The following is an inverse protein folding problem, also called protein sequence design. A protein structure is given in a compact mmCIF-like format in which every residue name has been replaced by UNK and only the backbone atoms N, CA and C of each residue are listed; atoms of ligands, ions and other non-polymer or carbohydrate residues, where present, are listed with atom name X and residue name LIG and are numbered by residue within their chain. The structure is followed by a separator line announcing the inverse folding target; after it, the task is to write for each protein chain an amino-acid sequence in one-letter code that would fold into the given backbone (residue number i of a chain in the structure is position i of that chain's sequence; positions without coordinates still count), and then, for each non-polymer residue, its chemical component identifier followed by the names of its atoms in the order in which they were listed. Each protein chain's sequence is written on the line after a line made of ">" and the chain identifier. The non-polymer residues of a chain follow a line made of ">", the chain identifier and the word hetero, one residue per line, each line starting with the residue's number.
data_IF_481225956738
#
_entry.id   IF_481225956738
#
_cell.length_a   1.000
_cell.length_b   1.000
_cell.length_c   1.000
_cell.angle_alpha   90.00
_cell.angle_beta   90.00
_cell.angle_gamma   90.00
#
_symmetry.space_group_name_H-M   'P 1'
#
loop_
_entity.id
_entity.type
_entity.pdbx_description
1 polymer ?
#
# COMPACT_ATOMS: atom_id res chain seq x y z
N UNK A 1 -4.49 21.97 -22.96
CA UNK A 1 -5.19 20.96 -23.29
C UNK A 1 -4.99 19.73 -22.65
N UNK A 2 -5.64 18.72 -21.95
CA UNK A 2 -5.14 17.28 -21.87
C UNK A 2 -5.81 16.65 -22.91
N UNK A 3 -4.69 15.93 -23.44
CA UNK A 3 -4.85 14.70 -24.20
C UNK A 3 -5.08 13.03 -23.55
N UNK A 4 -5.95 12.16 -23.99
CA UNK A 4 -5.66 11.04 -23.57
C UNK A 4 -5.27 9.90 -24.74
N UNK A 5 -4.41 9.22 -24.48
CA UNK A 5 -3.58 8.66 -25.69
C UNK A 5 -3.50 6.94 -24.93
N UNK A 6 -4.39 6.32 -25.61
CA UNK A 6 -4.53 4.67 -25.57
C UNK A 6 -2.47 4.24 -25.44
N UNK A 7 -1.90 3.34 -24.37
CA UNK A 7 -0.80 2.76 -24.56
C UNK A 7 -0.89 1.32 -25.17
N UNK A 8 -2.19 0.38 -24.92
CA UNK A 8 -2.72 -1.09 -24.98
C UNK A 8 -3.66 -1.46 -24.72
N UNK A 9 -3.72 -2.60 -25.88
CA UNK A 9 -4.41 -3.30 -26.13
C UNK A 9 -4.61 -4.30 -25.22
N UNK A 10 -5.95 -5.39 -24.83
CA UNK A 10 -5.14 -6.40 -24.23
C UNK A 10 -6.61 -6.85 -23.77
N UNK A 11 -7.79 -6.03 -23.75
CA UNK A 11 -9.21 -6.19 -23.29
C UNK A 11 -9.99 -7.80 -24.19
N UNK A 12 -10.01 -7.38 -25.35
CA UNK A 12 -10.27 -8.20 -26.19
C UNK A 12 -9.61 -9.56 -26.75
N UNK A 13 -8.32 -9.62 -26.02
CA UNK A 13 -7.38 -11.08 -25.95
C UNK A 13 -7.23 -11.94 -24.61
N UNK A 14 -8.38 -11.38 -23.61
CA UNK A 14 -8.08 -11.62 -22.47
C UNK A 14 -6.39 -11.32 -21.89
N UNK A 15 -6.18 -9.70 -21.75
CA UNK A 15 -5.25 -9.71 -21.41
C UNK A 15 -5.23 -8.02 -20.92
N UNK A 16 -5.87 -8.25 -19.51
CA UNK A 16 -6.06 -6.95 -19.02
C UNK A 16 -4.90 -6.29 -17.94
N UNK A 17 -5.05 -5.14 -18.72
CA UNK A 17 -3.50 -4.27 -17.85
C UNK A 17 -4.01 -3.44 -16.79
N UNK A 18 -3.40 -3.51 -15.51
CA UNK A 18 -3.69 -2.04 -14.66
C UNK A 18 -2.55 -1.73 -14.17
N UNK A 19 -2.16 -0.65 -13.23
CA UNK A 19 -1.51 -0.41 -12.62
C UNK A 19 -2.56 -0.42 -10.93
N UNK A 20 -2.08 -0.23 -9.72
CA UNK A 20 -2.73 0.01 -8.79
C UNK A 20 -2.72 1.17 -7.77
N UNK A 21 -3.64 1.49 -7.00
CA UNK A 21 -3.65 2.87 -6.30
C UNK A 21 -3.01 3.97 -6.72
N UNK A 22 -3.67 4.91 -5.91
CA UNK A 22 -3.64 6.30 -6.66
C UNK A 22 -2.62 7.34 -5.78
N UNK A 23 -1.35 6.84 -6.11
CA UNK A 23 -0.05 7.57 -5.36
C UNK A 23 1.16 6.76 -5.65
N UNK A 24 1.27 5.65 -5.90
CA UNK A 24 2.41 4.70 -6.38
C UNK A 24 2.92 5.64 -7.47
N UNK A 25 4.55 5.19 -7.54
CA UNK A 25 5.37 5.94 -8.54
C UNK A 25 5.09 5.30 -9.75
N UNK A 26 4.44 4.90 -10.81
CA UNK A 26 4.49 3.98 -11.56
C UNK A 26 5.38 4.65 -12.94
N UNK A 27 5.49 5.20 -12.92
CA UNK A 27 6.24 5.96 -13.87
C UNK A 27 7.78 5.82 -13.75
N UNK A 28 8.66 5.87 -14.46
CA UNK A 28 10.36 6.14 -14.56
C UNK A 28 10.14 8.03 -14.56
N UNK A 29 11.59 8.26 -14.28
CA UNK A 29 12.13 9.41 -13.74
C UNK A 29 11.67 10.23 -15.47
N UNK A 30 11.98 9.83 -16.16
CA UNK A 30 12.00 10.38 -17.68
C UNK A 30 9.94 10.16 -18.10
N UNK A 31 9.34 9.61 -17.38
CA UNK A 31 8.03 9.93 -17.68
C UNK A 31 8.03 8.83 -18.93
N UNK A 32 8.61 7.83 -19.25
CA UNK A 32 8.52 7.07 -20.80
C UNK A 32 7.97 5.85 -20.07
N UNK A 33 8.32 5.36 -19.19
CA UNK A 33 8.40 3.72 -19.03
C UNK A 33 6.92 3.33 -17.55
N UNK A 34 6.26 2.68 -17.86
CA UNK A 34 5.21 2.69 -16.92
C UNK A 34 5.14 1.23 -16.63
N UNK A 35 5.24 0.96 -15.26
CA UNK A 35 5.03 -0.66 -14.65
C UNK A 35 3.75 -0.74 -14.58
N UNK A 36 3.38 -1.27 -14.88
CA UNK A 36 1.72 -2.48 -14.85
C UNK A 36 2.13 -3.42 -14.74
N UNK A 37 0.87 -4.17 -14.30
CA UNK A 37 0.49 -5.55 -14.11
C UNK A 37 -0.13 -6.55 -15.06
N UNK A 38 -0.12 -7.36 -15.48
CA UNK A 38 -1.01 -8.53 -16.26
C UNK A 38 -1.23 -9.58 -15.98
N UNK A 39 -2.66 -9.64 -16.43
CA UNK A 39 -3.19 -10.64 -16.05
C UNK A 39 -4.30 -11.63 -17.00
N UNK A 40 -4.57 -12.86 -17.04
CA UNK A 40 -5.37 -13.11 -18.29
C UNK A 40 -6.94 -13.69 -17.72
N UNK A 41 -7.56 -13.16 -16.61
CA UNK A 41 -8.84 -13.74 -16.47
C UNK A 41 -9.42 -12.33 -15.45
N UNK A 42 -10.75 -12.30 -15.45
CA UNK A 42 -11.29 -11.10 -14.92
C UNK A 42 -12.42 -11.79 -13.51
N UNK A 43 -13.23 -10.89 -13.11
CA UNK A 43 -14.69 -10.92 -12.70
C UNK A 43 -14.39 -12.02 -11.42
N UNK A 44 -13.19 -12.52 -10.62
CA UNK A 44 -13.46 -12.67 -9.64
C UNK A 44 -12.39 -12.45 -8.43
N UNK A 45 -12.40 -12.95 -7.43
CA UNK A 45 -11.09 -13.13 -6.34
C UNK A 45 -9.97 -13.66 -6.87
N UNK A 46 -9.15 -13.19 -6.65
CA UNK A 46 -7.49 -13.69 -6.39
C UNK A 46 -7.48 -14.98 -5.44
N UNK A 47 -6.95 -16.23 -5.85
CA UNK A 47 -7.18 -17.20 -5.00
C UNK A 47 -5.46 -17.29 -4.88
N UNK A 48 -5.10 -18.35 -3.81
CA UNK A 48 -3.47 -18.51 -3.91
C UNK A 48 -2.64 -18.68 -4.88
N UNK A 49 -3.21 -19.45 -5.70
CA UNK A 49 -2.68 -19.90 -6.76
C UNK A 49 -2.29 -19.14 -8.24
N UNK A 50 -3.39 -18.00 -8.37
CA UNK A 50 -3.30 -17.40 -9.25
C UNK A 50 -2.17 -16.07 -8.93
N UNK A 51 -1.76 -16.12 -10.53
CA UNK A 51 -0.24 -15.39 -10.45
C UNK A 51 -0.70 -14.32 -12.08
N UNK A 52 0.07 -13.09 -11.59
CA UNK A 52 0.06 -12.02 -12.19
C UNK A 52 1.19 -11.61 -13.01
N UNK A 53 1.61 -11.58 -14.36
CA UNK A 53 2.80 -10.69 -14.29
C UNK A 53 2.92 -8.84 -13.84
N UNK A 54 4.25 -9.45 -13.67
CA UNK A 54 4.54 -7.37 -13.63
C UNK A 54 5.40 -7.22 -14.95
N UNK A 55 5.16 -5.86 -15.16
CA UNK A 55 5.84 -5.77 -16.81
C UNK A 55 5.76 -4.14 -16.78
N UNK A 56 6.87 -3.82 -18.03
CA UNK A 56 7.12 -2.33 -18.23
C UNK A 56 6.55 -1.72 -19.49
N UNK A 57 5.65 -0.94 -20.08
CA UNK A 57 4.53 -0.48 -21.01
C UNK A 57 5.98 0.56 -21.38
N UNK A 58 6.28 1.21 -22.72
CA UNK A 58 6.74 2.06 -23.04
C UNK A 58 6.14 2.71 -23.91
N UNK A 59 5.49 3.89 -23.38
CA UNK A 59 4.46 4.73 -23.52
C UNK A 59 4.43 5.51 -25.01
N UNK A 60 5.76 5.69 -25.85
CA UNK A 60 5.59 5.96 -27.15
C UNK A 60 5.40 4.84 -27.82
N UNK A 61 5.78 3.16 -27.46
CA UNK A 61 5.27 2.16 -28.38
C UNK A 61 4.20 1.72 -27.95
N UNK A 62 2.98 1.62 -29.07
CA UNK A 62 1.48 0.87 -28.40
C UNK A 62 1.82 -0.66 -28.35
N UNK A 63 1.11 -1.21 -27.59
CA UNK A 63 1.39 -2.33 -27.25
C UNK A 63 2.66 -3.16 -26.83
N UNK A 64 3.64 -2.24 -26.15
CA UNK A 64 4.51 -2.39 -26.06
C UNK A 64 4.27 -3.18 -24.49
N UNK A 65 5.09 -4.50 -24.16
CA UNK A 65 5.24 -5.16 -23.24
C UNK A 65 6.50 -5.58 -22.74
N UNK A 66 7.03 -5.67 -21.92
CA UNK A 66 8.09 -6.00 -21.63
C UNK A 66 8.02 -7.13 -20.01
N UNK A 67 7.89 -8.34 -19.95
CA UNK A 67 7.63 -8.90 -18.77
C UNK A 67 9.19 -8.82 -18.06
N UNK A 68 8.96 -7.98 -16.69
CA UNK A 68 10.34 -8.34 -15.67
C UNK A 68 10.04 -8.95 -14.92
N UNK A 69 8.46 -9.51 -14.34
CA UNK A 69 8.59 -10.89 -13.25
C UNK A 69 7.36 -11.39 -13.03
N UNK A 70 7.21 -11.81 -12.21
CA UNK A 70 5.45 -12.38 -11.76
C UNK A 70 5.43 -12.18 -10.40
N UNK A 71 4.27 -12.42 -9.80
CA UNK A 71 3.97 -12.54 -8.42
C UNK A 71 2.81 -13.16 -8.20
N UNK A 72 2.55 -13.62 -6.87
CA UNK A 72 1.51 -14.68 -6.44
C UNK A 72 0.84 -13.67 -5.18
N UNK A 73 1.64 -12.18 -4.91
CA UNK A 73 0.92 -11.08 -3.64
C UNK A 73 0.38 -10.05 -4.32
N UNK A 74 -0.82 -10.38 -4.66
CA UNK A 74 -1.54 -9.43 -5.15
C UNK A 74 -3.13 -9.36 -4.86
N UNK A 75 -3.52 -7.88 -4.79
CA UNK A 75 -5.12 -7.96 -5.31
C UNK A 75 -5.53 -7.36 -6.11
N UNK A 76 -6.73 -7.04 -6.80
CA UNK A 76 -7.33 -6.21 -7.65
C UNK A 76 -7.24 -4.13 -7.10
N UNK A 77 -7.38 -4.36 -6.17
CA UNK A 77 -7.21 -3.14 -5.26
C UNK A 77 -5.85 -2.10 -5.58
N UNK A 78 -4.78 -3.21 -5.36
CA UNK A 78 -3.75 -2.77 -4.45
C UNK A 78 -2.69 -3.42 -4.99
N UNK A 79 -2.36 -4.37 -6.54
CA UNK A 79 -2.14 -5.42 -7.06
C UNK A 79 -1.18 -5.90 -6.36
N UNK A 80 0.24 -6.24 -6.60
CA UNK A 80 1.51 -6.11 -6.16
C UNK A 80 2.35 -5.44 -5.58
N UNK A 81 1.58 -3.90 -5.56
CA UNK A 81 2.34 -2.84 -5.18
C UNK A 81 3.48 -2.21 -6.02
N UNK A 82 3.25 -2.77 -7.08
CA UNK A 82 4.85 -2.10 -7.96
C UNK A 82 4.78 -1.42 -8.12
N UNK A 83 6.13 -0.58 -8.42
CA UNK A 83 5.79 1.00 -8.23
C UNK A 83 7.99 0.94 -8.60
N UNK A 84 8.22 2.13 -9.04
CA UNK A 84 9.60 2.44 -9.22
C UNK A 84 10.27 3.57 -8.09
N UNK A 85 11.40 2.76 -7.93
CA UNK A 85 12.12 3.00 -6.50
C UNK A 85 12.34 4.72 -7.30
N UNK A 86 12.26 6.01 -6.95
CA UNK A 86 12.39 7.26 -7.81
C UNK A 86 13.31 7.72 -8.02
N UNK A 87 14.11 8.54 -9.07
CA UNK A 87 15.84 8.45 -9.53
C UNK A 87 16.13 7.63 -9.44
N UNK A 88 16.07 6.25 -10.05
CA UNK A 88 16.40 5.29 -10.37
C UNK A 88 15.80 4.44 -11.35
N UNK A 89 16.86 3.49 -11.90
CA UNK A 89 16.24 2.30 -12.57
C UNK A 89 15.76 0.85 -12.35
N UNK A 90 15.20 1.32 -10.49
CA UNK A 90 15.06 0.03 -10.17
C UNK A 90 13.17 -0.38 -10.09
N UNK A 91 12.50 -1.21 -10.35
CA UNK A 91 10.97 -1.44 -9.63
C UNK A 91 11.12 -2.59 -8.46
N UNK A 92 10.13 -2.19 -7.82
CA UNK A 92 9.75 -3.09 -6.71
C UNK A 92 8.37 -3.47 -6.39
N UNK A 93 7.99 -4.77 -6.45
CA UNK A 93 6.93 -5.27 -6.23
C UNK A 93 6.61 -6.14 -5.41
N UNK A 94 5.68 -6.44 -4.73
CA UNK A 94 5.28 -7.63 -3.41
C UNK A 94 4.90 -8.92 -4.39
N UNK A 95 5.74 -10.65 -3.85
CA UNK A 95 5.57 -11.56 -4.51
C UNK A 95 5.17 -12.61 -3.31
N UNK A 96 4.90 -13.79 -3.41
CA UNK A 96 4.54 -15.05 -2.39
C UNK A 96 5.30 -15.77 -3.16
N UNK A 97 6.75 -16.33 -1.96
CA UNK A 97 7.76 -17.17 -2.08
C UNK A 97 7.58 -18.35 -0.91
N UNK A 98 7.00 -19.14 -1.18
CA UNK A 98 6.39 -20.39 -0.58
C UNK A 98 5.30 -19.92 0.58
N UNK A 99 5.69 -20.30 2.08
CA UNK A 99 4.36 -19.18 2.83
C UNK A 99 5.31 -17.94 3.23
N UNK A 100 5.59 -17.54 2.66
CA UNK A 100 5.80 -15.96 2.84
C UNK A 100 5.67 -15.03 1.73
N UNK A 101 5.68 -13.82 2.17
CA UNK A 101 5.21 -12.78 1.23
C UNK A 101 6.58 -11.57 1.37
N UNK A 102 7.22 -11.45 0.79
CA UNK A 102 8.69 -10.77 0.29
C UNK A 102 8.24 -10.11 -0.55
N UNK A 103 9.02 -8.97 -1.13
CA UNK A 103 9.19 -8.06 -2.07
C UNK A 103 10.52 -8.45 -2.77
N UNK A 104 10.59 -7.75 -4.32
CA UNK A 104 11.50 -8.33 -5.34
C UNK A 104 11.93 -6.98 -5.76
N UNK A 105 12.63 -6.64 -5.66
CA UNK A 105 13.69 -5.23 -6.25
C UNK A 105 14.40 -5.51 -7.52
N UNK A 106 14.46 -4.96 -8.86
CA UNK A 106 14.91 -5.58 -10.32
C UNK A 106 15.12 -4.12 -10.79
N UNK A 107 16.74 -4.11 -10.74
CA UNK A 107 17.42 -2.92 -12.32
C UNK A 107 16.70 -3.55 -12.98
N UNK A 108 16.09 -2.77 -13.71
CA UNK A 108 16.09 -2.85 -15.19
C UNK A 108 17.18 -2.73 -16.28
N UNK A 109 18.12 -2.22 -15.56
CA UNK A 109 19.52 -1.79 -16.56
C UNK A 109 20.31 -2.91 -16.83
N UNK A 110 20.67 -3.13 -15.63
CA UNK A 110 21.67 -4.16 -14.98
C UNK A 110 21.03 -5.58 -14.64
N UNK A 111 19.45 -5.89 -14.84
CA UNK A 111 19.27 -6.85 -14.84
C UNK A 111 19.27 -7.89 -13.44
N UNK A 112 20.09 -7.23 -12.13
CA UNK A 112 20.24 -7.71 -11.02
C UNK A 112 18.22 -7.33 -10.43
N UNK A 113 18.39 -8.76 -9.92
CA UNK A 113 17.32 -8.75 -8.35
C UNK A 113 17.84 -9.21 -7.45
N UNK A 114 17.03 -8.75 -6.61
CA UNK A 114 17.12 -8.73 -4.80
C UNK A 114 15.88 -9.33 -4.22
N UNK A 115 15.60 -10.03 -3.63
CA UNK A 115 14.86 -10.59 -2.22
C UNK A 115 15.20 -9.40 -0.93
N UNK A 116 13.91 -8.49 -0.44
CA UNK A 116 13.54 -8.80 0.58
C UNK A 116 12.58 -9.60 1.10
N UNK A 117 13.00 -10.09 2.24
CA UNK A 117 12.08 -10.88 2.96
C UNK A 117 10.88 -10.35 3.89
N UNK A 118 10.19 -9.09 3.32
CA UNK A 118 8.98 -8.36 4.01
C UNK A 118 8.35 -8.09 2.50
N UNK A 119 7.24 -7.99 2.71
CA UNK A 119 6.50 -7.01 1.60
C UNK A 119 6.55 -5.50 1.76
N UNK A 120 6.24 -4.67 0.94
CA UNK A 120 6.50 -3.64 0.73
C UNK A 120 5.55 -2.92 0.71
N UNK A 121 4.82 -1.79 1.42
CA UNK A 121 3.39 -1.09 1.07
C UNK A 121 4.10 0.28 0.32
N UNK A 122 5.07 1.04 1.39
CA UNK A 122 5.62 2.45 0.52
C UNK A 122 7.04 2.59 0.50
N UNK A 123 7.68 3.33 -0.61
CA UNK A 123 9.29 3.39 -0.65
C UNK A 123 9.10 4.51 -0.51
N UNK A 124 10.42 5.01 0.50
CA UNK A 124 10.73 6.44 0.32
C UNK A 124 11.56 7.29 -1.01
N UNK A 125 11.51 8.12 -1.20
CA UNK A 125 12.14 8.54 -2.78
C UNK A 125 13.81 8.44 -2.83
N UNK A 126 14.62 8.20 -1.63
CA UNK A 126 16.06 7.82 -1.88
C UNK A 126 15.75 6.43 -1.95
N UNK A 127 14.97 5.41 -1.44
CA UNK A 127 14.88 4.13 -1.78
C UNK A 127 15.42 2.93 -0.62
N UNK A 128 15.92 3.71 0.25
CA UNK A 128 16.44 3.59 1.53
C UNK A 128 15.52 2.58 2.39
N UNK A 129 14.49 3.05 2.44
CA UNK A 129 13.66 2.59 3.26
C UNK A 129 11.84 2.19 2.93
N UNK A 130 11.37 1.11 3.27
CA UNK A 130 9.92 0.77 3.02
C UNK A 130 9.19 0.89 4.50
N UNK A 131 7.81 1.07 3.58
CA UNK A 131 7.12 0.52 4.93
C UNK A 131 6.21 -0.40 4.74
N UNK A 132 5.55 -1.37 5.64
CA UNK A 132 4.76 -2.22 5.53
C UNK A 132 3.43 -2.43 6.48
N UNK A 133 2.84 -3.54 6.51
CA UNK A 133 1.63 -4.13 7.11
C UNK A 133 1.84 -5.22 6.84
N UNK A 134 0.65 -5.84 7.65
CA UNK A 134 0.17 -7.52 7.52
C UNK A 134 -0.62 -7.51 6.36
N UNK A 135 -0.77 -8.26 5.24
CA UNK A 135 -1.15 -8.08 4.07
C UNK A 135 -2.15 -9.36 4.55
N UNK A 136 -2.31 -10.26 4.92
CA UNK A 136 -3.06 -11.37 5.25
C UNK A 136 -4.36 -10.86 6.42
N UNK A 137 -3.80 -10.09 7.40
CA UNK A 137 -4.86 -9.51 8.36
C UNK A 137 -5.71 -8.47 7.38
N UNK A 138 -4.82 -7.73 6.36
CA UNK A 138 -5.77 -6.90 5.57
C UNK A 138 -6.71 -7.30 4.75
N UNK A 139 -6.37 -9.04 4.17
CA UNK A 139 -7.28 -9.42 3.48
C UNK A 139 -8.48 -10.30 4.29
N UNK A 140 -7.91 -10.45 5.49
CA UNK A 140 -9.40 -10.87 6.22
C UNK A 140 -10.25 -9.66 6.82
N UNK A 141 -10.05 -8.39 6.97
CA UNK A 141 -10.65 -7.43 7.38
C UNK A 141 -11.03 -6.47 6.15
N UNK A 142 -10.08 -6.59 4.98
CA UNK A 142 -10.50 -5.71 3.97
C UNK A 142 -10.56 -6.86 2.63
N UNK A 143 -11.47 -7.66 2.43
CA UNK A 143 -10.98 -8.21 0.74
C UNK A 143 -10.91 -7.65 -0.17
N UNK A 144 -10.07 -8.03 -0.86
CA UNK A 144 -9.59 -7.37 -2.35
C UNK A 144 -8.76 -6.34 -2.21
N UNK A 145 -7.94 -6.11 -1.00
CA UNK A 145 -7.27 -5.09 -0.67
C UNK A 145 -5.90 -5.99 -0.12
N UNK A 146 -6.05 -7.04 0.73
CA UNK A 146 -4.49 -7.87 1.07
C UNK A 146 -4.74 -8.90 0.41
N UNK A 147 -3.49 -9.94 0.33
CA UNK A 147 -2.83 -11.04 -0.38
C UNK A 147 -3.46 -12.25 0.14
N UNK A 148 -3.88 -12.60 -0.99
CA UNK A 148 -4.62 -14.57 -0.70
C UNK A 148 -3.29 -15.48 0.14
N UNK A 149 -3.55 -16.49 0.31
CA UNK A 149 -2.41 -17.66 0.59
C UNK A 149 -1.75 -18.11 1.65
N UNK A 150 -1.71 -16.71 2.54
CA UNK A 150 -1.27 -16.67 4.14
C UNK A 150 -2.02 -16.59 4.93
N UNK A 151 -2.23 -17.15 6.15
CA UNK A 151 -3.80 -16.75 7.05
C UNK A 151 -2.97 -15.66 8.35
N UNK A 152 -3.66 -14.96 8.35
CA UNK A 152 -3.53 -13.97 9.69
C UNK A 152 -3.11 -15.25 10.84
N UNK A 153 -2.19 -15.09 11.71
CA UNK A 153 -2.07 -15.86 12.39
C UNK A 153 -2.97 -14.88 13.91
N UNK A 154 -2.74 -13.44 13.79
CA UNK A 154 -3.32 -12.02 15.01
C UNK A 154 -4.89 -12.40 14.68
N UNK A 155 -5.82 -13.01 13.82
CA UNK A 155 -6.57 -13.10 13.17
C UNK A 155 -8.25 -12.63 13.90
N UNK A 156 -7.85 -13.44 15.32
CA UNK A 156 -8.79 -13.59 16.60
C UNK A 156 -8.90 -12.08 17.12
N UNK A 157 -7.18 -11.68 17.29
CA UNK A 157 -6.86 -10.52 17.93
C UNK A 157 -7.89 -9.40 17.41
N UNK A 158 -8.50 -8.17 18.26
CA UNK A 158 -8.60 -7.21 18.26
C UNK A 158 -7.91 -5.89 17.89
N UNK A 159 -6.85 -6.32 18.85
CA UNK A 159 -5.69 -4.72 18.77
C UNK A 159 -4.15 -5.88 18.88
N UNK A 160 -4.27 -6.61 17.90
CA UNK A 160 -2.84 -7.32 18.21
C UNK A 160 -1.37 -5.92 18.62
N UNK A 161 -1.00 -6.48 19.27
CA UNK A 161 0.71 -5.33 19.82
C UNK A 161 1.38 -5.99 19.00
N UNK A 162 1.63 -6.65 18.34
CA UNK A 162 2.68 -7.58 17.47
C UNK A 162 2.30 -7.85 15.93
N UNK A 163 1.61 -6.70 15.50
CA UNK A 163 1.25 -6.58 13.96
C UNK A 163 0.62 -4.84 13.87
N UNK A 164 1.41 -4.33 13.16
CA UNK A 164 1.13 -2.86 13.10
C UNK A 164 1.46 -2.77 11.27
N UNK A 165 2.36 -1.37 11.84
CA UNK A 165 2.96 -0.71 10.78
C UNK A 165 4.74 -1.54 10.93
N UNK A 166 5.27 -1.50 9.91
CA UNK A 166 6.65 -2.17 10.46
C UNK A 166 7.44 -1.02 8.97
N UNK A 167 8.69 -0.55 9.46
CA UNK A 167 9.73 -0.50 8.94
C UNK A 167 10.73 -1.03 8.13
N UNK A 168 11.14 -1.20 7.03
CA UNK A 168 11.78 -2.07 6.56
C UNK A 168 13.45 -1.04 5.70
N UNK A 169 14.66 -1.84 6.48
CA UNK A 169 15.82 -1.44 5.28
C UNK A 169 15.56 -1.72 4.33
N UNK A 170 15.52 -1.55 3.11
CA UNK A 170 15.42 -1.80 1.77
C UNK A 170 16.91 -2.75 1.63
N UNK A 171 17.99 -2.42 2.23
CA UNK A 171 19.37 -2.64 1.37
C UNK A 171 19.53 -4.35 2.28
N UNK A 172 19.18 -4.23 3.83
CA UNK A 172 19.32 -5.05 4.56
C UNK A 172 18.23 -6.45 4.57
N UNK A 173 17.11 -5.67 4.40
CA UNK A 173 15.56 -6.36 4.48
C UNK A 173 14.98 -6.45 5.83
N UNK A 174 15.86 -6.24 7.16
CA UNK A 174 15.75 -6.10 8.32
C UNK A 174 14.32 -5.43 8.87
N UNK A 175 13.31 -6.14 8.85
CA UNK A 175 11.85 -4.99 9.21
C UNK A 175 11.69 -5.18 10.96
N UNK A 176 11.33 -3.44 11.36
CA UNK A 176 11.02 -3.37 12.77
C UNK A 176 9.52 -2.92 12.81
N UNK A 177 9.18 -3.39 13.68
CA UNK A 177 7.45 -2.78 14.19
C UNK A 177 7.59 -1.36 14.77
N UNK A 178 7.21 -0.37 14.18
CA UNK A 178 7.57 0.95 14.22
C UNK A 178 6.22 1.30 15.20
N UNK A 179 5.03 0.83 15.10
CA UNK A 179 3.95 1.30 15.93
C UNK A 179 2.65 -0.18 15.82
N UNK A 180 2.49 -0.58 16.72
CA UNK A 180 1.54 -1.50 16.59
C UNK A 180 0.17 -1.17 16.67
N UNK A 181 -1.19 -2.14 16.35
CA UNK A 181 -2.27 -1.79 16.08
C UNK A 181 -2.80 -0.87 17.36
N UNK A 182 -2.22 -2.29 18.69
CA UNK A 182 -2.62 -1.62 20.23
C UNK A 182 -1.89 0.03 20.29
N UNK A 183 -0.66 0.39 20.02
CA UNK A 183 -0.51 1.74 20.04
C UNK A 183 -1.37 2.72 18.97
N UNK A 184 -1.26 2.59 18.25
CA UNK A 184 -2.32 3.13 17.56
C UNK A 184 -3.62 3.30 18.03
N UNK A 185 -4.46 2.51 18.72
CA UNK A 185 -5.24 2.89 19.65
C UNK A 185 -5.37 3.99 20.82
N UNK A 186 -4.14 3.71 21.21
CA UNK A 186 -4.07 5.12 22.04
C UNK A 186 -4.09 6.01 21.66
N UNK A 187 -3.28 6.59 20.85
CA UNK A 187 -3.03 7.67 19.87
C UNK A 187 -4.46 8.33 19.73
N UNK A 188 -5.56 7.90 20.01
CA UNK A 188 -7.20 8.50 19.51
C UNK A 188 -7.65 8.58 20.45
N UNK A 189 -7.99 10.06 20.37
CA UNK A 189 -8.59 11.02 21.37
C UNK A 189 -9.86 9.72 22.04
N UNK A 190 -10.07 10.49 23.79
CA UNK A 190 -10.76 9.22 24.39
C UNK A 190 -12.38 9.80 23.74
N UNK A 191 -12.48 10.98 23.67
CA UNK A 191 -14.21 11.23 23.02
C UNK A 191 -14.52 10.51 21.58
N UNK A 192 -13.36 10.03 20.32
CA UNK A 192 -13.71 9.31 19.77
C UNK A 192 -13.50 7.66 20.09
N UNK A 193 -12.90 7.53 20.96
CA UNK A 193 -12.92 5.83 21.60
C UNK A 193 -13.70 5.55 22.33
N UNK A 194 -14.57 6.26 23.02
CA UNK A 194 -15.67 6.01 24.21
C UNK A 194 -16.91 5.28 23.60
N UNK A 195 -17.14 5.79 22.21
CA UNK A 195 -17.92 4.75 21.14
C UNK A 195 -17.93 3.81 20.79
N UNK A 196 -16.86 3.31 20.87
CA UNK A 196 -15.99 2.50 20.33
C UNK A 196 -16.00 1.18 20.81
N UNK A 197 -16.14 1.35 22.44
CA UNK A 197 -15.82 0.39 23.52
C UNK A 197 -17.14 -0.48 23.43
N UNK A 198 -18.61 0.19 22.91
CA UNK A 198 -20.03 -0.64 23.01
C UNK A 198 -19.84 -1.51 21.48
N UNK A 199 -18.95 -2.05 20.78
CA UNK A 199 -18.38 -3.02 20.09
C UNK A 199 -17.62 -3.57 19.88
N UNK A 200 -17.93 -4.77 19.90
CA UNK A 200 -16.49 -5.51 19.39
C UNK A 200 -15.47 -5.56 17.80
N UNK A 201 -15.05 -4.28 17.72
CA UNK A 201 -14.48 -3.74 16.42
C UNK A 201 -13.14 -4.68 16.42
N UNK A 202 -12.72 -4.67 15.16
CA UNK A 202 -11.28 -5.59 14.94
C UNK A 202 -10.47 -4.54 14.08
N UNK A 203 -9.27 -4.15 14.47
CA UNK A 203 -8.76 -3.20 14.32
C UNK A 203 -7.61 -3.56 12.75
N UNK A 204 -7.61 -2.78 11.89
CA UNK A 204 -5.81 -3.16 11.06
C UNK A 204 -5.22 -1.86 9.93
N UNK A 205 -4.23 -1.74 9.75
CA UNK A 205 -4.02 -0.26 9.18
C UNK A 205 -3.66 -0.77 7.61
N UNK A 206 -3.92 0.34 7.01
CA UNK A 206 -4.17 0.69 5.37
C UNK A 206 -3.75 1.63 4.89
N UNK A 207 -3.40 2.18 3.85
CA UNK A 207 -2.80 2.79 3.09
C UNK A 207 -1.71 4.28 3.87
N UNK A 208 -0.66 3.09 3.67
CA UNK A 208 0.59 3.60 4.52
C UNK A 208 1.20 5.05 3.03
N UNK A 209 2.08 5.98 3.71
CA UNK A 209 2.45 6.90 2.49
C UNK A 209 3.41 7.79 2.90
N UNK A 210 4.60 7.47 2.46
CA UNK A 210 5.49 8.62 2.73
C UNK A 210 5.14 10.12 2.45
N UNK A 211 5.52 10.93 3.30
CA UNK A 211 5.86 12.23 2.92
C UNK A 211 6.61 12.28 2.07
N UNK A 212 6.82 13.73 0.78
CA UNK A 212 7.97 13.88 -0.26
C UNK A 212 9.93 13.68 0.36
N UNK A 213 9.82 13.98 1.28
CA UNK A 213 11.10 13.66 1.92
C UNK A 213 11.11 12.89 3.26
N UNK A 214 10.13 11.85 3.02
CA UNK A 214 10.52 10.34 3.61
C UNK A 214 10.60 10.77 5.17
N UNK A 215 10.56 11.90 6.10
CA UNK A 215 10.61 11.78 7.26
C UNK A 215 9.27 11.50 8.30
N UNK A 216 8.07 11.43 7.39
CA UNK A 216 7.19 11.45 8.01
C UNK A 216 6.12 10.54 6.82
N UNK A 217 4.76 9.65 7.53
CA UNK A 217 3.95 8.96 6.76
C UNK A 217 3.15 8.85 7.57
N UNK A 218 1.84 8.89 6.32
CA UNK A 218 0.45 9.03 6.76
C UNK A 218 -0.05 7.56 7.10
N UNK A 219 -0.90 7.04 7.49
CA UNK A 219 -1.68 6.01 7.88
C UNK A 219 -3.32 5.65 7.78
N UNK A 220 -4.37 5.12 7.27
CA UNK A 220 -5.60 4.94 7.38
C UNK A 220 -5.45 3.39 8.79
N UNK A 221 -6.03 4.10 9.42
CA UNK A 221 -6.20 2.97 11.23
C UNK A 221 -7.77 2.71 11.32
N UNK A 222 -8.04 1.71 10.85
CA UNK A 222 -9.91 1.02 9.93
C UNK A 222 -10.17 0.22 11.22
N UNK A 223 -11.22 0.19 11.18
CA UNK A 223 -12.12 -1.01 12.01
C UNK A 223 -13.31 -1.12 11.83
N UNK A 224 -14.17 -3.04 12.14
CA UNK A 224 -15.09 -3.61 11.77
C UNK A 224 -15.31 -4.58 13.17
N UNK A 225 -16.76 -4.96 12.45
CA UNK A 225 -17.38 -5.69 13.58
C UNK A 225 -17.39 -6.86 12.30
N UNK A 226 -17.07 -7.74 13.03
CA UNK A 226 -16.60 -9.21 11.80
C UNK A 226 -17.98 -9.99 11.37
N UNK A 227 -18.44 -10.09 10.27
CA UNK A 227 -19.79 -10.23 9.62
C UNK A 227 -19.89 -9.44 9.56
N UNK A 228 -20.08 -8.72 9.53
CA UNK A 228 -21.01 -6.72 9.01
C UNK A 228 -20.42 -6.27 8.18
N UNK A 229 -21.34 -5.41 7.21
CA UNK A 229 -20.78 -4.65 6.37
C UNK A 229 -19.84 -3.15 6.66
N UNK A 230 -18.64 -3.35 6.51
CA UNK A 230 -17.39 -2.47 6.67
C UNK A 230 -18.47 -0.95 5.55
N UNK A 231 -18.17 0.07 6.58
CA UNK A 231 -18.50 1.97 6.56
C UNK A 231 -17.13 2.53 6.67
N UNK A 232 -17.40 3.88 5.54
CA UNK A 232 -16.25 4.64 5.42
C UNK A 232 -15.79 5.22 6.30
N UNK A 233 -16.79 5.25 7.53
CA UNK A 233 -16.79 6.01 8.77
C UNK A 233 -15.95 5.37 10.00
N UNK A 234 -16.23 3.78 9.61
CA UNK A 234 -15.02 3.26 10.74
C UNK A 234 -13.77 3.25 10.40
N UNK A 235 -12.68 4.38 10.17
CA UNK A 235 -11.91 4.63 9.94
C UNK A 235 -10.85 6.01 10.52
N UNK A 236 -9.80 6.10 10.93
CA UNK A 236 -8.79 7.03 11.49
C UNK A 236 -7.95 7.72 10.45
N UNK A 237 -7.77 8.47 10.23
CA UNK A 237 -6.32 8.83 9.41
C UNK A 237 -5.50 9.52 10.85
N UNK A 238 -4.56 8.76 10.57
CA UNK A 238 -2.61 9.72 11.48
C UNK A 238 -1.62 9.35 10.56
N UNK A 239 -0.87 10.19 10.98
CA UNK A 239 0.55 10.83 10.60
C UNK A 239 1.66 10.09 11.47
N UNK A 240 2.84 10.28 11.03
CA UNK A 240 3.68 9.26 12.21
C UNK A 240 5.38 9.71 12.07
N UNK A 241 6.06 9.62 12.71
CA UNK A 241 7.57 9.60 12.17
C UNK A 241 8.13 8.19 11.82
N UNK A 242 8.76 8.18 10.76
CA UNK A 242 9.43 7.59 9.96
C UNK A 242 10.46 6.47 11.09
N UNK A 243 11.15 7.21 11.71
CA UNK A 243 12.30 6.76 12.46
C UNK A 243 11.75 6.18 13.74
N UNK A 244 10.94 6.87 14.56
CA UNK A 244 10.53 5.75 15.87
C UNK A 244 9.19 5.68 15.75
N UNK A 245 8.34 5.89 14.52
CA UNK A 245 6.52 4.98 14.33
C UNK A 245 5.74 6.15 15.72
N UNK A 246 6.17 7.45 16.46
CA UNK A 246 5.00 7.73 16.94
C UNK A 246 4.53 8.54 15.93
N UNK A 247 3.21 7.84 16.50
CA UNK A 247 2.05 8.29 15.59
C UNK A 247 1.23 9.50 16.01
N UNK A 248 0.08 10.53 15.34
CA UNK A 248 -0.84 11.52 16.01
C UNK A 248 -2.43 10.96 15.36
N UNK A 249 -2.76 11.67 16.35
CA UNK A 249 -4.43 11.54 15.51
C UNK A 249 -4.57 12.87 14.51
N UNK A 250 -4.86 12.73 13.26
CA UNK A 250 -4.93 13.67 12.37
C UNK A 250 -6.58 13.80 12.14
N UNK A 251 -7.47 12.84 11.80
CA UNK A 251 -9.10 13.59 11.59
C UNK A 251 -10.04 11.87 11.35
N UNK A 252 -11.00 11.64 11.81
CA UNK A 252 -11.68 10.63 11.62
C UNK A 252 -12.39 10.51 9.70
N UNK A 253 -12.81 9.26 9.61
CA UNK A 253 -13.75 9.72 8.65
C UNK A 253 -12.96 10.16 7.07
N UNK A 254 -11.50 10.32 7.23
CA UNK A 254 -11.25 10.84 5.99
C UNK A 254 -11.24 10.18 4.85
N UNK A 255 -11.08 10.63 3.22
CA UNK A 255 -10.86 9.98 1.78
C UNK A 255 -9.94 10.75 1.69
N UNK A 256 -8.61 9.84 0.58
CA UNK A 256 -8.30 10.63 -0.06
C UNK A 256 -6.91 11.37 0.76
N UNK A 257 -6.62 10.91 1.58
CA UNK A 257 -5.22 11.73 2.57
C UNK A 257 -3.98 11.66 1.28
N UNK A 258 -3.28 12.80 1.30
CA UNK A 258 -2.07 12.80 0.33
C UNK A 258 -1.38 13.90 0.81
N UNK A 259 0.30 13.46 0.81
CA UNK A 259 0.93 14.88 1.18
C UNK A 259 1.42 16.27 -0.01
N UNK A 260 0.56 16.93 0.11
CA UNK A 260 1.26 18.42 -0.66
C UNK A 260 2.45 18.13 -0.52
N UNK A 261 3.09 18.79 0.73
CA UNK A 261 4.46 18.56 0.87
C UNK A 261 5.13 17.90 2.76
N UNK A 262 5.99 18.30 3.05
CA UNK A 262 6.63 17.35 3.84
C UNK A 262 5.86 17.77 5.26
N UNK A 263 5.37 19.00 5.30
CA UNK A 263 4.43 19.30 6.51
C UNK A 263 2.75 19.52 6.20
N UNK A 264 2.46 19.01 5.08
CA UNK A 264 0.89 19.86 4.67
C UNK A 264 0.32 18.39 4.21
N UNK A 265 -1.07 17.93 4.78
CA UNK A 265 -1.77 17.63 3.77
C UNK A 265 -3.06 17.79 3.03
N UNK A 266 -3.10 16.76 2.15
CA UNK A 266 -4.98 17.49 1.77
C UNK A 266 -5.54 15.95 1.74
N UNK A 267 -6.68 16.41 2.22
CA UNK A 267 -7.78 15.30 2.41
C UNK A 267 -8.97 15.62 2.27
N UNK A 268 -10.12 14.43 1.98
CA UNK A 268 -11.14 15.24 1.36
C UNK A 268 -12.24 14.60 2.81
N UNK A 269 -13.31 15.65 3.28
CA UNK A 269 -13.35 14.65 4.35
C UNK A 269 -15.67 15.45 4.49
N UNK A 270 -16.19 14.90 4.72
CA UNK A 270 -17.88 15.13 4.26
C UNK A 270 -17.66 16.12 3.00
N UNK A 271 -17.92 17.16 2.90
CA UNK A 271 -18.23 18.23 1.64
C UNK A 271 -17.39 18.54 0.85
N UNK A 272 -16.03 18.40 1.68
CA UNK A 272 -14.75 19.18 0.80
C UNK A 272 -13.76 18.64 1.10
N UNK A 273 -12.97 19.71 0.27
CA UNK A 273 -11.59 19.42 -0.19
C UNK A 273 -10.43 20.40 1.36
N UNK A 274 -10.01 19.64 2.17
CA UNK A 274 -9.36 20.31 3.31
C UNK A 274 -7.87 20.22 3.51
N UNK A 275 -7.26 21.56 3.68
CA UNK A 275 -5.92 21.91 3.75
C UNK A 275 -5.06 21.44 5.22
N UNK A 276 -4.50 20.30 5.87
CA UNK A 276 -3.99 20.07 7.47
C UNK A 276 -2.89 20.33 7.21
N UNK A 277 -2.23 20.80 8.54
CA UNK A 277 -1.00 21.27 8.82
C UNK A 277 -0.74 20.20 9.80
N UNK A 278 0.38 19.15 9.15
CA UNK A 278 0.70 18.60 9.95
C UNK A 278 1.69 18.56 11.42
N UNK A 279 1.39 18.14 12.53
CA UNK A 279 1.85 18.20 13.98
C UNK A 279 1.74 19.78 14.23
N UNK A 280 0.82 20.43 14.06
CA UNK A 280 0.05 21.98 14.30
C UNK A 280 -1.24 21.62 15.13
N UNK A 281 -1.04 21.85 16.27
CA UNK A 281 -2.33 21.82 17.16
C UNK A 281 -3.81 23.04 16.72
#
# INVERSE_FOLDING_TARGET
>A
MWSIKKITHGTEQNQYHWHSYYDLPVFNAASQLVVAQRVNFANRRPVPEDKIEIGIIDVRQMDSWEKIGESRAWSWQQGAMAQWVANTNTIIWNDRVDNQFIARRHNIVTGQQTIIPYPIYAVTADGSVGLSLNFSRLNGMRPGYGYAGISDASALQRRPADDGIWRVDLSTGVAKLIASIADLYTTIPLWQRLPLAAHRYFYWVNHLKFSPDGTRFTVKYRFRVLNRSWREQQSFSLTGENTTGRCQYLVDAASHVLWKNSSQLYLWRKDGFYLYQDGGR
#
